data_IF_611749650879
#
_entry.id   IF_611749650879
#
_cell.length_a   1.000
_cell.length_b   1.000
_cell.length_c   1.000
_cell.angle_alpha   90.00
_cell.angle_beta   90.00
_cell.angle_gamma   90.00
#
_symmetry.space_group_name_H-M   'P 1'
#
loop_
_entity.id
_entity.type
_entity.pdbx_description
1 polymer ?
#
# COMPACT_ATOMS: atom_id res chain seq x y z
N UNK A 1 -18.84 0.00 -5.40
CA UNK A 1 -17.90 -0.36 -4.79
C UNK A 1 -17.12 -1.62 -4.72
N UNK A 2 -15.81 -1.54 -5.54
CA UNK A 2 -15.25 -2.32 -6.16
C UNK A 2 -14.83 -3.16 -4.82
N UNK A 3 -15.37 -4.65 -4.65
CA UNK A 3 -15.02 -5.85 -3.69
C UNK A 3 -14.11 -6.39 -4.26
N UNK A 4 -13.10 -6.32 -2.69
CA UNK A 4 -11.73 -7.08 -2.78
C UNK A 4 -12.18 -8.39 -2.82
N UNK A 5 -11.06 -8.87 -3.76
CA UNK A 5 -11.40 -10.93 -3.55
C UNK A 5 -9.60 -11.14 -3.42
N UNK A 6 -9.66 -12.43 -2.88
CA UNK A 6 -8.13 -13.00 -3.10
C UNK A 6 -8.49 -14.58 -3.70
N UNK A 7 -7.99 -14.82 -5.10
CA UNK A 7 -8.50 -16.05 -5.78
C UNK A 7 -7.21 -16.81 -5.27
N UNK A 8 -7.11 -18.33 -4.85
CA UNK A 8 -6.11 -19.55 -5.07
C UNK A 8 -5.21 -19.18 -6.18
N UNK A 9 -4.07 -19.57 -6.00
CA UNK A 9 -2.87 -19.87 -7.59
C UNK A 9 -3.72 -20.31 -8.53
N UNK A 10 -4.68 -21.71 -7.91
CA UNK A 10 -5.16 -22.72 -9.03
C UNK A 10 -6.78 -22.40 -9.53
N UNK A 11 -6.74 -21.20 -9.38
CA UNK A 11 -8.24 -20.44 -9.90
C UNK A 11 -8.00 -19.85 -11.57
N UNK A 12 -8.29 -20.94 -12.20
CA UNK A 12 -8.91 -20.70 -13.32
C UNK A 12 -9.57 -20.14 -13.96
N UNK A 13 -9.70 -19.94 -15.20
CA UNK A 13 -11.03 -18.83 -15.84
C UNK A 13 -12.63 -20.09 -15.87
N UNK A 14 -12.23 -21.10 -15.87
CA UNK A 14 -13.04 -22.10 -15.44
C UNK A 14 -13.82 -22.43 -14.13
N UNK A 15 -12.96 -21.78 -13.51
CA UNK A 15 -13.25 -22.31 -11.60
C UNK A 15 -13.14 -21.29 -11.00
N UNK A 16 -14.20 -19.98 -11.21
CA UNK A 16 -14.05 -19.01 -10.01
C UNK A 16 -14.62 -19.27 -8.55
N UNK A 17 -14.38 -20.77 -8.17
CA UNK A 17 -15.90 -20.81 -7.13
C UNK A 17 -15.04 -20.77 -6.04
N UNK A 18 -13.54 -20.09 -5.47
CA UNK A 18 -13.11 -20.02 -4.08
C UNK A 18 -12.50 -18.78 -4.41
N UNK A 19 -12.34 -17.36 -4.72
CA UNK A 19 -12.17 -16.30 -4.65
C UNK A 19 -12.63 -16.17 -3.02
N UNK A 20 -11.80 -15.55 -2.20
CA UNK A 20 -12.26 -15.38 -1.01
C UNK A 20 -12.58 -13.61 -0.94
N UNK A 21 -13.77 -13.51 -0.56
CA UNK A 21 -14.03 -11.48 -0.37
C UNK A 21 -13.09 -11.64 1.00
N UNK A 22 -12.69 -10.08 1.32
CA UNK A 22 -11.57 -9.98 2.02
C UNK A 22 -12.72 -9.79 3.23
N UNK A 23 -12.35 -10.08 4.07
CA UNK A 23 -13.24 -9.59 5.31
C UNK A 23 -12.23 -8.78 6.36
N UNK A 24 -11.78 -7.93 6.15
CA UNK A 24 -10.50 -7.45 7.10
C UNK A 24 -11.23 -6.32 7.92
N UNK A 25 -11.75 -6.77 9.20
CA UNK A 25 -12.16 -6.01 9.97
C UNK A 25 -11.13 -4.59 10.60
N UNK A 26 -11.49 -3.21 10.16
CA UNK A 26 -10.48 -2.64 11.23
C UNK A 26 -9.26 -2.23 10.55
N UNK A 27 -9.05 -2.81 9.42
CA UNK A 27 -7.67 -2.60 8.46
C UNK A 27 -7.97 -2.02 7.23
N UNK A 28 -8.41 -0.80 7.35
CA UNK A 28 -8.89 0.11 5.74
C UNK A 28 -7.38 0.20 5.12
N UNK A 29 -6.34 -0.26 5.83
CA UNK A 29 -5.16 -0.28 4.50
C UNK A 29 -4.75 -1.52 4.00
N UNK A 30 -5.81 -2.56 4.36
CA UNK A 30 -5.11 -3.59 3.27
C UNK A 30 -5.89 -3.58 1.97
N UNK A 31 -5.07 -3.71 0.97
CA UNK A 31 -5.61 -4.37 -0.70
C UNK A 31 -5.14 -5.48 -1.34
N UNK A 32 -5.27 -6.54 -0.34
CA UNK A 32 -4.82 -8.09 -0.80
C UNK A 32 -4.84 -8.83 0.75
N UNK A 33 -6.06 -9.41 0.87
CA UNK A 33 -5.82 -10.83 1.49
C UNK A 33 -5.40 -12.01 1.05
N UNK A 34 -5.16 -12.87 1.91
CA UNK A 34 -4.84 -14.41 1.73
C UNK A 34 -6.44 -15.22 1.19
N UNK A 35 -5.67 -15.70 0.08
CA UNK A 35 -6.57 -16.40 -1.05
C UNK A 35 -7.94 -17.91 0.03
N UNK A 36 -6.25 -18.34 1.03
CA UNK A 36 -6.91 -19.27 1.74
C UNK A 36 -7.49 -18.72 3.14
N UNK A 37 -7.50 -17.71 3.62
CA UNK A 37 -7.49 -16.73 4.97
C UNK A 37 -8.27 -15.33 4.56
N UNK A 38 -9.19 -15.21 4.48
CA UNK A 38 -9.82 -13.75 4.14
C UNK A 38 -9.69 -12.85 5.16
N UNK A 39 -9.33 -13.23 6.22
CA UNK A 39 -9.15 -12.11 7.47
C UNK A 39 -7.57 -12.15 7.56
N UNK A 40 -7.14 -12.20 6.72
CA UNK A 40 -5.03 -12.15 6.55
C UNK A 40 -5.20 -11.37 5.53
N UNK A 41 -4.46 -10.09 5.88
CA UNK A 41 -3.76 -9.38 5.19
C UNK A 41 -2.69 -9.51 4.81
N UNK A 42 -2.47 -9.65 3.16
CA UNK A 42 -1.18 -10.40 2.50
C UNK A 42 -0.75 -8.92 1.80
N UNK A 43 -1.47 -7.99 1.36
CA UNK A 43 -1.22 -6.83 0.75
C UNK A 43 -1.59 -5.67 1.08
N UNK A 44 -0.68 -3.98 1.69
CA UNK A 44 -0.83 -2.97 1.87
C UNK A 44 -1.07 -2.09 0.89
N UNK A 45 -2.32 -1.43 0.86
CA UNK A 45 -2.55 -0.24 -0.09
C UNK A 45 -0.94 0.74 0.04
N UNK A 46 -1.12 1.02 -1.29
CA UNK A 46 -0.21 2.12 -1.79
C UNK A 46 -0.17 3.22 -0.36
N UNK A 47 1.07 3.70 0.36
CA UNK A 47 1.05 4.64 1.58
C UNK A 47 0.95 3.96 2.58
N UNK A 48 0.63 2.77 3.14
CA UNK A 48 1.07 1.86 3.96
C UNK A 48 1.88 -0.09 3.91
N UNK A 49 2.23 0.47 5.03
CA UNK A 49 3.12 -0.64 5.55
C UNK A 49 2.58 -1.78 6.30
N UNK A 50 2.87 -3.06 6.25
CA UNK A 50 2.66 -4.30 7.02
C UNK A 50 3.39 -4.52 7.98
N UNK A 51 2.63 -4.06 9.64
CA UNK A 51 3.47 -4.02 10.78
C UNK A 51 3.16 -5.49 10.75
N UNK A 52 4.33 -6.06 11.06
CA UNK A 52 4.25 -7.25 11.47
C UNK A 52 4.13 -7.49 13.05
N UNK A 53 3.97 -6.69 14.25
CA UNK A 53 3.70 -6.78 15.95
C UNK A 53 2.16 -6.65 15.55
N UNK A 54 1.76 -5.80 15.01
CA UNK A 54 0.21 -5.69 14.96
C UNK A 54 -0.51 -6.35 13.65
N UNK A 55 0.12 -6.72 13.40
CA UNK A 55 -0.40 -8.21 11.50
C UNK A 55 -1.04 -6.84 10.94
N UNK A 56 -1.09 -5.83 10.86
CA UNK A 56 -2.21 -4.92 10.37
C UNK A 56 -1.21 -3.96 9.73
N UNK A 57 -2.13 -3.10 8.44
CA UNK A 57 -1.51 -1.85 7.38
C UNK A 57 -1.34 -0.78 8.24
N UNK A 58 -0.45 -0.38 8.39
CA UNK A 58 -0.72 1.51 9.18
C UNK A 58 -0.04 2.23 7.91
N UNK A 59 -0.71 3.26 8.40
CA UNK A 59 -0.66 4.41 7.03
C UNK A 59 1.15 4.85 7.35
N UNK A 60 1.86 5.04 6.60
CA UNK A 60 3.14 5.58 6.29
C UNK A 60 2.83 7.25 6.47
N UNK A 61 4.07 7.85 7.32
CA UNK A 61 4.05 9.19 7.08
C UNK A 61 3.88 10.16 5.64
N UNK A 62 3.55 11.19 6.58
CA UNK A 62 2.99 12.11 5.20
C UNK A 62 3.56 11.92 4.16
N UNK A 63 3.43 12.17 2.87
CA UNK A 63 4.35 12.48 1.88
C UNK A 63 5.08 11.21 1.17
N UNK A 64 4.90 10.10 2.07
CA UNK A 64 5.58 8.97 1.43
C UNK A 64 4.74 7.73 0.82
N UNK A 65 5.14 7.43 -0.46
CA UNK A 65 4.36 6.32 -0.92
C UNK A 65 5.04 4.92 -0.54
N UNK A 66 5.61 4.40 0.07
CA UNK A 66 6.17 3.18 0.10
C UNK A 66 7.13 3.64 1.41
N UNK A 67 6.78 2.82 2.66
CA UNK A 67 7.74 3.02 3.86
C UNK A 67 8.08 1.89 4.33
N UNK A 68 9.15 1.09 5.35
CA UNK A 68 9.53 0.48 6.22
C UNK A 68 8.99 0.07 7.44
N UNK A 69 8.74 1.85 8.20
CA UNK A 69 7.93 2.13 9.34
C UNK A 69 6.54 3.07 9.12
N UNK A 70 6.07 2.92 10.36
CA UNK A 70 5.32 4.18 10.44
C UNK A 70 5.63 5.83 10.24
N UNK A 71 7.25 5.76 10.36
CA UNK A 71 8.05 7.25 10.46
C UNK A 71 9.31 7.10 9.91
N UNK A 72 9.56 5.62 8.75
CA UNK A 72 10.76 5.34 8.25
C UNK A 72 10.08 5.02 6.67
N UNK A 73 10.36 6.52 5.72
CA UNK A 73 9.92 6.18 4.37
C UNK A 73 10.84 5.47 3.72
N UNK A 74 11.00 5.00 2.41
CA UNK A 74 11.76 4.41 1.79
C UNK A 74 11.33 4.69 -0.10
N UNK A 75 10.14 5.39 -0.14
CA UNK A 75 9.66 5.46 -1.78
C UNK A 75 8.88 7.19 -1.26
N UNK A 76 9.24 7.84 -2.10
CA UNK A 76 8.68 9.61 -1.47
C UNK A 76 7.71 9.65 -2.33
N UNK A 77 6.39 10.35 -2.70
CA UNK A 77 5.21 11.09 -3.53
C UNK A 77 6.22 11.54 -4.44
N UNK A 78 5.66 11.78 -5.61
CA UNK A 78 5.88 12.65 -6.60
C UNK A 78 6.55 13.92 -6.35
N UNK A 79 7.53 14.66 -6.17
CA UNK A 79 7.50 16.43 -5.98
C UNK A 79 8.24 16.01 -4.61
N UNK A 80 8.33 14.90 -3.82
CA UNK A 80 9.22 14.82 -2.51
C UNK A 80 10.67 14.17 -2.92
N UNK A 81 11.53 14.77 -1.93
CA UNK A 81 13.01 13.45 -1.70
C UNK A 81 12.75 12.66 -0.74
N UNK A 82 13.48 11.67 -0.34
CA UNK A 82 13.64 10.85 0.53
C UNK A 82 14.75 11.99 1.06
N UNK A 83 14.39 12.41 2.50
CA UNK A 83 15.50 12.89 3.41
C UNK A 83 15.85 11.62 5.16
N UNK A 84 16.43 10.94 4.92
CA UNK A 84 16.63 10.48 6.57
C UNK A 84 15.47 9.33 6.27
N UNK A 85 14.71 9.11 5.66
CA UNK A 85 13.66 8.39 5.65
C UNK A 85 12.56 9.02 5.69
N UNK A 86 12.48 10.58 6.00
CA UNK A 86 11.27 11.24 5.58
C UNK A 86 11.43 12.18 4.50
N UNK A 87 9.82 12.43 3.88
CA UNK A 87 9.82 12.64 2.45
C UNK A 87 9.46 14.14 2.58
N UNK A 88 10.59 14.77 2.58
CA UNK A 88 10.57 16.52 3.05
C UNK A 88 10.46 17.04 1.29
N UNK A 89 9.56 18.02 1.06
CA UNK A 89 9.30 18.73 0.00
C UNK A 89 10.85 19.05 -0.69
N UNK A 90 10.99 18.05 -2.36
CA UNK A 90 11.89 18.52 -2.88
C UNK A 90 11.32 20.06 -3.50
N UNK A 91 11.31 20.85 -2.99
CA UNK A 91 11.23 22.76 -3.50
C UNK A 91 11.91 22.52 -4.61
N UNK A 92 11.99 21.40 -5.53
CA UNK A 92 12.09 21.34 -6.79
C UNK A 92 10.66 21.47 -7.35
N UNK A 93 10.19 22.93 -7.47
CA UNK A 93 9.32 23.39 -8.43
C UNK A 93 10.70 22.77 -9.12
N UNK A 94 9.97 21.81 -10.20
CA UNK A 94 10.50 22.94 -11.79
C UNK A 94 10.54 24.03 -11.51
N UNK A 95 11.91 24.52 -11.70
CA UNK A 95 12.31 25.71 -12.22
C UNK A 95 12.81 25.32 -13.55
N UNK A 96 11.97 24.52 -14.23
CA UNK A 96 11.92 24.88 -15.55
C UNK A 96 11.47 26.32 -15.90
N UNK A 97 11.78 27.22 -15.52
CA UNK A 97 12.60 27.86 -16.66
C UNK A 97 11.52 27.90 -17.70
N UNK A 98 10.26 28.20 -18.01
CA UNK A 98 9.67 28.87 -18.70
C UNK A 98 10.07 30.00 -19.06
N UNK A 99 11.12 30.24 -19.34
CA UNK A 99 11.36 31.44 -20.31
C UNK A 99 12.66 31.47 -21.43
N UNK A 100 11.88 30.72 -22.64
CA UNK A 100 11.71 31.41 -23.57
C UNK A 100 10.71 31.26 -24.65
#
# INVERSE_FOLDING_TARGET
>A
MPTMHACPSDATTSNEKNCVQCNIVGNDGCNACAADDADVCTGCNPKFYFDPDTTECVACSSNCSTCDSAVQCTVCATGFKLDGGTCVASDVIACDADNS
#
